data_IF_288718598838
#
_entry.id   IF_288718598838
#
_cell.length_a   1.000
_cell.length_b   1.000
_cell.length_c   1.000
_cell.angle_alpha   90.00
_cell.angle_beta   90.00
_cell.angle_gamma   90.00
#
_symmetry.space_group_name_H-M   'P 1'
#
loop_
_entity.id
_entity.type
_entity.pdbx_description
1 polymer ?
#
# COMPACT_ATOMS: atom_id res chain seq x y z
N UNK A 1 9.22 -7.56 -10.32
CA UNK A 1 9.62 -7.73 -8.94
C UNK A 1 9.56 -6.70 -8.17
N UNK A 2 10.18 -5.69 -7.75
CA UNK A 2 9.99 -5.24 -6.38
C UNK A 2 8.48 -4.64 -5.98
N UNK A 3 8.24 -3.81 -7.33
CA UNK A 3 6.57 -3.71 -7.58
C UNK A 3 5.35 -4.87 -7.00
N UNK A 4 6.09 -5.79 -7.54
CA UNK A 4 4.95 -7.11 -7.55
C UNK A 4 4.59 -7.26 -5.94
N UNK A 5 5.81 -7.51 -5.22
CA UNK A 5 6.56 -8.53 -3.98
C UNK A 5 6.40 -7.38 -2.94
N UNK A 6 6.23 -6.19 -3.11
CA UNK A 6 6.77 -4.62 -2.32
C UNK A 6 5.67 -3.62 -2.94
N UNK A 7 4.67 -3.83 -2.84
CA UNK A 7 3.75 -2.74 -3.46
C UNK A 7 3.43 -1.78 -3.26
N UNK A 8 3.96 -0.82 -1.40
CA UNK A 8 4.16 -0.04 -0.82
C UNK A 8 5.37 0.24 -0.83
N UNK A 9 6.69 -0.22 -1.58
CA UNK A 9 8.08 0.06 -1.55
C UNK A 9 8.66 1.50 -2.56
N UNK A 10 8.32 2.91 -2.14
CA UNK A 10 8.96 3.86 -2.46
C UNK A 10 10.32 3.35 -2.96
N UNK A 11 10.21 3.63 -4.58
CA UNK A 11 11.88 4.01 -5.51
C UNK A 11 12.57 4.87 -4.15
N UNK A 12 13.74 4.55 -3.68
CA UNK A 12 14.33 5.51 -2.46
C UNK A 12 15.41 5.74 -3.61
N UNK A 13 16.75 6.13 -2.72
CA UNK A 13 17.83 6.81 -3.71
C UNK A 13 18.14 6.11 -4.60
N UNK A 14 18.29 6.31 -5.62
CA UNK A 14 18.67 5.65 -6.83
C UNK A 14 20.39 5.93 -6.71
N UNK A 15 21.42 4.74 -6.03
CA UNK A 15 22.95 5.23 -6.42
C UNK A 15 23.11 3.75 -7.28
N UNK A 16 24.65 4.14 -8.08
CA UNK A 16 25.08 3.74 -8.92
C UNK A 16 26.44 3.13 -8.09
N UNK A 17 26.53 1.77 -8.22
CA UNK A 17 28.06 1.41 -7.73
C UNK A 17 28.50 0.01 -8.30
N UNK A 18 29.49 -0.22 -8.19
CA UNK A 18 30.82 -1.44 -8.76
C UNK A 18 31.08 -2.22 -7.60
N UNK A 19 30.98 -3.34 -7.71
CA UNK A 19 31.94 -4.87 -6.69
C UNK A 19 33.31 -4.28 -6.76
N UNK A 20 34.11 -4.48 -6.15
CA UNK A 20 35.56 -4.32 -5.67
C UNK A 20 35.76 -5.52 -6.37
N UNK A 21 35.60 -6.61 -6.32
CA UNK A 21 36.15 -7.94 -6.57
C UNK A 21 35.17 -8.40 -7.49
N UNK A 22 35.42 -9.48 -8.48
CA UNK A 22 34.77 -9.95 -9.54
C UNK A 22 33.32 -11.21 -8.48
N UNK A 23 33.87 -11.72 -7.59
CA UNK A 23 33.94 -13.13 -6.51
C UNK A 23 33.36 -12.08 -5.48
N UNK A 24 32.90 -11.27 -5.60
CA UNK A 24 32.99 -10.56 -3.84
C UNK A 24 31.82 -10.55 -3.77
N UNK A 25 31.89 -9.53 -2.54
CA UNK A 25 30.30 -8.91 -2.04
C UNK A 25 30.11 -7.49 -1.59
N UNK A 26 29.14 -7.33 -1.63
CA UNK A 26 28.58 -5.69 -1.05
C UNK A 26 27.81 -6.30 0.32
N UNK A 27 28.61 -5.78 1.34
CA UNK A 27 28.10 -5.31 2.96
C UNK A 27 27.54 -4.03 3.29
N UNK A 28 26.37 -4.22 4.09
CA UNK A 28 25.72 -2.99 4.28
C UNK A 28 26.03 -3.08 6.18
N UNK A 29 27.25 -2.20 6.04
CA UNK A 29 27.65 -2.00 7.66
C UNK A 29 26.52 -1.08 8.84
N UNK A 30 25.79 -1.62 9.42
CA UNK A 30 25.13 -1.25 10.69
C UNK A 30 25.86 -0.92 12.41
N UNK A 31 27.24 -1.17 12.32
CA UNK A 31 28.04 -0.80 13.34
C UNK A 31 28.99 0.68 13.26
N UNK A 32 28.34 1.06 12.18
CA UNK A 32 29.50 2.71 11.90
C UNK A 32 28.47 3.73 12.56
N UNK A 33 29.54 4.62 13.34
CA UNK A 33 28.90 6.16 13.85
C UNK A 33 28.28 6.74 13.06
N UNK A 34 26.91 7.18 13.99
CA UNK A 34 25.88 8.22 12.72
C UNK A 34 26.24 9.40 13.18
N UNK A 35 26.46 10.39 12.81
CA UNK A 35 26.55 11.84 12.60
C UNK A 35 25.04 12.67 13.27
N UNK A 36 24.22 12.09 12.67
CA UNK A 36 22.86 13.03 13.54
C UNK A 36 22.69 11.68 14.65
N UNK A 37 21.66 12.31 15.68
CA UNK A 37 20.94 11.84 16.40
C UNK A 37 19.82 10.80 15.74
N UNK A 38 20.20 9.89 16.56
CA UNK A 38 19.33 8.71 15.90
C UNK A 38 18.43 8.10 17.51
N UNK A 39 18.80 8.77 18.61
CA UNK A 39 17.84 8.15 20.07
C UNK A 39 16.56 7.88 19.43
N UNK A 40 16.17 6.60 19.95
CA UNK A 40 14.63 6.37 19.85
C UNK A 40 14.54 5.33 18.81
N UNK A 41 15.49 5.69 18.27
CA UNK A 41 15.40 4.45 16.50
C UNK A 41 16.16 3.41 16.63
N UNK A 42 15.60 2.13 17.12
CA UNK A 42 15.91 0.70 16.61
C UNK A 42 16.35 0.48 14.78
N UNK A 43 17.18 -0.10 14.60
CA UNK A 43 18.01 -0.18 13.45
C UNK A 43 18.20 -1.55 13.44
N UNK A 44 17.27 -2.27 12.55
CA UNK A 44 17.57 -4.06 12.68
C UNK A 44 17.91 -4.71 11.79
N UNK A 45 19.68 -5.52 10.92
CA UNK A 45 18.99 -5.97 9.65
C UNK A 45 18.50 -7.83 9.96
N UNK A 46 18.24 -8.37 9.22
CA UNK A 46 17.43 -9.72 9.77
C UNK A 46 18.64 -10.71 9.63
N UNK A 47 19.81 -10.89 8.88
CA UNK A 47 20.93 -11.38 8.54
C UNK A 47 22.00 -10.61 8.74
N UNK A 48 23.04 -11.34 9.28
CA UNK A 48 24.00 -11.22 10.01
C UNK A 48 25.40 -11.79 9.47
N UNK A 49 26.41 -11.23 8.54
CA UNK A 49 26.53 -9.86 8.10
C UNK A 49 25.34 -9.79 7.24
N UNK A 50 25.11 -8.73 6.94
CA UNK A 50 23.84 -8.23 6.11
C UNK A 50 24.53 -7.98 4.49
N UNK A 51 25.04 -8.55 3.34
CA UNK A 51 25.76 -9.39 2.32
C UNK A 51 25.00 -9.35 1.28
N UNK A 52 25.35 -8.86 -0.25
CA UNK A 52 24.32 -9.14 -1.26
C UNK A 52 26.17 -9.56 -2.02
N UNK A 53 26.36 -11.00 -2.32
CA UNK A 53 26.85 -11.60 -3.31
C UNK A 53 26.88 -11.17 -4.89
N UNK A 54 28.24 -11.08 -5.68
CA UNK A 54 28.27 -10.29 -7.10
C UNK A 54 27.23 -11.51 -7.58
N UNK A 55 27.79 -13.00 -7.68
CA UNK A 55 27.48 -13.83 -7.86
C UNK A 55 26.51 -14.13 -8.40
N UNK A 56 25.61 -13.96 -6.94
CA UNK A 56 24.08 -13.97 -7.19
C UNK A 56 22.95 -12.77 -7.86
N UNK A 57 23.68 -11.37 -7.55
CA UNK A 57 23.23 -10.37 -7.99
C UNK A 57 23.75 -11.09 -9.70
N UNK A 58 24.75 -10.91 -10.01
CA UNK A 58 24.76 -11.28 -11.92
C UNK A 58 23.57 -12.11 -12.30
N UNK A 59 23.65 -12.98 -11.52
CA UNK A 59 22.49 -14.27 -12.08
C UNK A 59 21.55 -14.12 -11.90
N UNK A 60 20.76 -13.36 -11.18
CA UNK A 60 19.15 -12.90 -11.17
C UNK A 60 18.76 -13.01 -12.12
N UNK A 61 17.71 -13.80 -12.76
CA UNK A 61 16.53 -14.40 -13.86
C UNK A 61 17.03 -15.24 -14.20
N UNK A 62 17.96 -16.10 -14.13
CA UNK A 62 18.30 -17.41 -13.84
C UNK A 62 17.37 -18.40 -13.80
N UNK A 63 17.12 -19.34 -14.42
CA UNK A 63 16.02 -20.92 -13.68
C UNK A 63 16.55 -20.89 -12.16
N UNK A 64 17.70 -20.85 -11.97
CA UNK A 64 17.92 -21.07 -10.31
C UNK A 64 17.91 -20.05 -9.75
N UNK A 65 18.15 -18.94 -10.16
CA UNK A 65 18.04 -17.57 -9.37
C UNK A 65 16.80 -16.71 -9.61
N UNK A 66 15.34 -17.28 -9.60
CA UNK A 66 14.34 -16.66 -10.02
C UNK A 66 14.12 -14.73 -9.28
N UNK A 67 14.90 -14.89 -7.78
CA UNK A 67 14.42 -13.69 -7.41
C UNK A 67 15.60 -13.22 -6.43
N UNK A 68 15.64 -11.86 -7.02
CA UNK A 68 16.47 -11.18 -6.46
C UNK A 68 17.13 -11.14 -5.07
N UNK A 69 18.53 -11.04 -4.94
CA UNK A 69 19.19 -11.05 -3.71
C UNK A 69 18.67 -9.72 -2.95
N UNK A 70 18.29 -9.94 -1.47
CA UNK A 70 17.77 -8.75 -0.59
C UNK A 70 18.23 -8.91 0.38
N UNK A 71 18.26 -7.75 1.28
CA UNK A 71 18.28 -7.73 2.66
C UNK A 71 17.33 -6.93 3.79
N UNK A 72 16.79 -7.53 4.83
CA UNK A 72 15.52 -7.31 5.19
C UNK A 72 16.42 -6.61 6.17
N UNK A 73 15.53 -5.43 6.51
CA UNK A 73 16.21 -3.95 7.78
C UNK A 73 14.71 -3.77 8.21
N UNK A 74 14.98 -4.20 9.36
CA UNK A 74 13.51 -3.55 10.23
C UNK A 74 13.88 -1.91 10.69
N UNK A 75 12.82 -1.13 10.78
CA UNK A 75 13.26 0.28 11.43
C UNK A 75 12.14 0.74 12.39
N UNK A 76 12.22 0.76 13.33
CA UNK A 76 11.06 0.95 14.94
C UNK A 76 11.60 2.06 15.90
N UNK A 77 10.07 2.80 15.93
CA UNK A 77 10.73 4.22 16.59
C UNK A 77 10.08 3.87 17.93
N UNK A 78 10.76 4.12 19.33
CA UNK A 78 10.29 4.28 20.54
C UNK A 78 9.74 5.29 20.82
N UNK A 79 8.57 5.79 21.51
CA UNK A 79 7.76 7.22 21.82
C UNK A 79 8.62 8.26 22.57
N UNK A 80 10.36 7.73 22.51
CA UNK A 80 11.03 9.18 22.80
C UNK A 80 12.12 9.12 21.55
N UNK A 81 11.96 8.78 20.86
CA UNK A 81 12.70 8.95 19.22
C UNK A 81 12.45 10.48 18.80
N UNK A 82 13.67 10.69 18.61
CA UNK A 82 13.44 12.20 17.64
C UNK A 82 13.04 12.31 16.33
N UNK A 83 12.76 13.35 16.05
CA UNK A 83 11.58 13.57 15.20
C UNK A 83 11.37 12.84 13.84
N UNK A 84 12.88 12.52 12.91
CA UNK A 84 13.24 12.32 12.08
C UNK A 84 14.83 11.51 12.00
N UNK A 85 14.24 10.25 11.71
CA UNK A 85 16.22 9.12 11.54
C UNK A 85 16.18 9.73 9.92
N UNK A 86 17.49 9.43 10.28
CA UNK A 86 18.89 9.62 9.37
C UNK A 86 19.40 8.87 9.53
N UNK A 87 19.62 8.34 8.81
CA UNK A 87 20.50 6.79 9.15
C UNK A 87 21.85 6.39 7.91
N UNK A 88 22.92 6.81 7.85
CA UNK A 88 23.64 6.41 6.95
C UNK A 88 24.21 5.17 6.94
N UNK A 89 24.13 4.59 6.04
CA UNK A 89 24.78 2.97 6.21
C UNK A 89 25.81 2.62 4.72
N UNK A 90 27.30 2.71 5.27
CA UNK A 90 28.25 2.52 4.36
C UNK A 90 28.41 1.51 3.96
N UNK A 91 28.73 1.16 2.43
CA UNK A 91 28.69 0.11 1.68
C UNK A 91 30.30 -0.48 1.82
N UNK A 92 30.71 -1.69 1.89
CA UNK A 92 32.23 -2.35 2.15
C UNK A 92 32.00 -3.41 0.61
N UNK A 93 32.93 -3.70 -0.07
CA UNK A 93 33.23 -4.25 -0.83
C UNK A 93 32.90 -3.73 -2.31
N UNK A 94 32.42 -2.26 -2.41
CA UNK A 94 32.08 -1.54 -3.60
C UNK A 94 33.81 -0.67 -3.81
N UNK A 95 34.06 -0.59 -5.28
CA UNK A 95 35.03 -0.04 -6.09
C UNK A 95 35.29 1.51 -5.44
N UNK A 96 34.07 1.85 -5.38
CA UNK A 96 33.92 3.33 -5.11
C UNK A 96 33.19 3.64 -3.93
N UNK A 97 33.52 4.05 -2.96
CA UNK A 97 32.86 4.23 -1.53
C UNK A 97 31.59 5.07 -1.47
N UNK A 98 30.77 4.57 -1.21
CA UNK A 98 29.08 4.69 -1.06
C UNK A 98 28.66 4.24 0.36
N UNK A 99 26.89 5.03 0.70
CA UNK A 99 26.72 5.38 1.50
C UNK A 99 25.11 5.16 1.00
N UNK A 100 24.25 4.40 2.11
CA UNK A 100 23.15 4.54 1.12
C UNK A 100 22.17 5.10 2.54
N UNK A 101 20.89 5.64 2.59
CA UNK A 101 20.45 6.32 4.12
C UNK A 101 19.27 5.33 4.25
N UNK A 102 18.65 5.82 5.10
CA UNK A 102 17.24 5.40 5.91
C UNK A 102 16.73 6.66 6.51
N UNK A 103 15.94 7.37 5.43
CA UNK A 103 15.11 8.22 5.93
C UNK A 103 13.78 8.09 6.59
N UNK A 104 13.22 8.13 7.66
CA UNK A 104 11.55 8.27 7.95
C UNK A 104 11.77 9.61 8.85
N UNK A 105 10.81 9.60 8.56
CA UNK A 105 9.76 10.95 9.47
C UNK A 105 8.84 9.77 10.88
N UNK A 106 9.02 10.55 11.98
CA UNK A 106 7.62 10.14 13.24
C UNK A 106 6.43 10.77 12.37
N UNK A 107 5.65 9.59 12.41
CA UNK A 107 4.24 10.36 11.74
C UNK A 107 3.88 10.18 13.11
N UNK A 108 3.67 11.76 13.90
CA UNK A 108 2.63 12.25 14.69
C UNK A 108 1.84 12.40 14.50
N UNK A 109 0.37 12.00 14.56
CA UNK A 109 -1.07 12.50 14.47
C UNK A 109 -0.53 14.19 14.93
N UNK A 110 -0.89 14.98 14.02
CA UNK A 110 -1.07 16.48 14.51
C UNK A 110 -2.72 16.47 15.73
N UNK A 111 -2.52 16.87 16.51
CA UNK A 111 -3.91 17.49 17.10
C UNK A 111 -4.98 18.31 16.07
N UNK A 112 -5.48 18.13 15.87
CA UNK A 112 -5.99 19.42 15.16
C UNK A 112 -6.18 20.95 16.03
N UNK A 113 -5.36 21.66 14.91
CA UNK A 113 -5.50 23.08 15.98
C UNK A 113 -6.86 23.60 16.43
N UNK A 114 -7.33 23.12 17.24
CA UNK A 114 -8.59 24.24 17.95
C UNK A 114 -8.41 25.86 17.82
N UNK A 115 -9.44 26.60 16.90
CA UNK A 115 -9.21 27.78 16.95
C UNK A 115 -9.70 28.56 18.39
N UNK A 116 -9.16 29.73 18.50
CA UNK A 116 -9.84 30.29 19.68
C UNK A 116 -10.73 31.42 19.49
N UNK A 117 -12.36 30.84 19.79
CA UNK A 117 -13.47 31.90 19.60
C UNK A 117 -14.05 31.47 21.34
N UNK A 118 -13.09 32.91 21.59
CA UNK A 118 -13.87 33.47 23.23
C UNK A 118 -15.31 34.37 22.99
N UNK A 119 -15.87 33.43 23.70
CA UNK A 119 -16.89 34.28 24.69
C UNK A 119 -17.82 33.43 25.42
N UNK A 120 -17.98 34.24 26.45
CA UNK A 120 -18.79 34.78 27.85
C UNK A 120 -19.76 33.44 27.64
N UNK A 121 -19.70 32.20 29.06
CA UNK A 121 -20.53 32.60 30.48
C UNK A 121 -20.23 31.70 31.71
N UNK A 122 -19.91 31.75 32.90
CA UNK A 122 -19.61 31.12 33.46
C UNK A 122 -21.06 30.86 34.36
N UNK A 123 -21.46 29.79 35.64
CA UNK A 123 -20.84 27.95 35.50
C UNK A 123 -22.05 27.32 36.86
N UNK A 124 -21.22 26.49 36.95
CA UNK A 124 -21.49 25.48 38.07
C UNK A 124 -22.65 24.68 37.93
N UNK A 125 -22.81 23.40 38.66
CA UNK A 125 -21.77 22.12 38.65
C UNK A 125 -22.78 21.25 39.17
N UNK A 126 -22.04 19.40 39.57
CA UNK A 126 -22.35 18.47 39.94
C UNK A 126 -22.96 17.54 38.90
N UNK A 127 -22.79 16.00 38.74
CA UNK A 127 -22.49 14.57 39.76
C UNK A 127 -22.34 13.63 39.04
N UNK A 128 -21.24 12.65 39.49
CA UNK A 128 -21.01 11.37 39.42
C UNK A 128 -21.25 10.65 38.32
N UNK A 129 -20.04 9.30 37.98
CA UNK A 129 -20.69 7.78 37.67
C UNK A 129 -20.26 7.77 36.35
N UNK A 130 -19.77 6.97 35.45
CA UNK A 130 -19.56 5.56 36.68
C UNK A 130 -18.06 4.77 35.44
N UNK A 131 -17.33 4.71 35.90
CA UNK A 131 -16.00 3.86 35.06
C UNK A 131 -16.85 2.54 33.94
N UNK A 132 -15.86 2.60 32.43
CA UNK A 132 -15.89 1.17 32.05
C UNK A 132 -13.99 1.42 31.42
N UNK A 133 -12.88 1.21 32.68
CA UNK A 133 -12.21 0.46 31.77
C UNK A 133 -12.20 -1.11 30.69
N UNK A 134 -11.77 -0.50 29.79
CA UNK A 134 -11.32 -1.67 28.88
C UNK A 134 -10.75 -1.29 27.74
N UNK A 135 -9.25 -1.65 28.03
CA UNK A 135 -8.50 -2.88 27.64
C UNK A 135 -8.35 -3.48 26.15
N UNK A 136 -6.89 -2.73 26.22
CA UNK A 136 -5.86 -3.18 25.32
C UNK A 136 -6.14 -4.52 24.46
N UNK A 137 -6.67 -3.83 23.54
CA UNK A 137 -6.55 -4.93 22.17
C UNK A 137 -6.31 -3.95 20.99
N UNK A 138 -4.93 -4.39 20.06
CA UNK A 138 -4.66 -4.15 18.67
C UNK A 138 -6.48 -4.40 17.78
N UNK A 139 -6.93 -3.54 17.50
CA UNK A 139 -7.98 -3.54 16.96
C UNK A 139 -7.50 -4.01 15.39
N UNK A 140 -7.88 -5.38 15.52
CA UNK A 140 -7.54 -6.05 14.39
C UNK A 140 -7.45 -5.68 12.57
N UNK A 141 -6.50 -6.04 12.07
CA UNK A 141 -6.70 -5.71 10.55
C UNK A 141 -8.05 -5.99 9.76
N UNK A 142 -8.33 -7.17 10.65
CA UNK A 142 -9.69 -7.27 10.19
C UNK A 142 -11.00 -6.04 10.24
N UNK A 143 -11.03 -5.31 11.08
CA UNK A 143 -11.73 -4.39 11.25
C UNK A 143 -11.19 -3.01 10.20
N UNK A 144 -10.49 -3.05 9.44
CA UNK A 144 -9.99 -2.01 8.48
C UNK A 144 -10.49 -2.85 6.61
N UNK A 145 -10.01 -3.73 7.25
CA UNK A 145 -10.67 -4.53 5.68
C UNK A 145 -12.16 -4.50 5.45
N UNK A 146 -12.94 -4.46 6.83
CA UNK A 146 -14.28 -4.83 5.95
C UNK A 146 -14.70 -3.13 5.92
N UNK A 147 -14.13 -2.13 6.40
CA UNK A 147 -14.38 -0.98 6.56
C UNK A 147 -14.19 -0.35 4.53
N UNK A 148 -13.19 -0.71 4.01
CA UNK A 148 -12.86 -0.47 3.02
C UNK A 148 -13.44 -1.28 1.36
N UNK A 149 -14.07 -2.33 1.83
CA UNK A 149 -15.20 -3.02 1.61
C UNK A 149 -16.47 -2.40 1.60
N UNK A 150 -16.71 -1.53 2.44
CA UNK A 150 -18.01 -0.85 2.75
C UNK A 150 -17.85 0.39 1.41
N UNK A 151 -17.33 1.01 2.09
CA UNK A 151 -16.29 1.99 1.15
C UNK A 151 -16.68 1.94 -0.39
N UNK A 152 -15.90 0.38 -0.86
CA UNK A 152 -16.31 0.63 -2.45
C UNK A 152 -17.78 -0.13 -2.83
N UNK A 153 -18.45 -0.46 -1.91
CA UNK A 153 -20.00 -0.54 -2.27
C UNK A 153 -20.56 0.27 -2.09
N UNK A 154 -20.48 1.64 -1.37
CA UNK A 154 -20.79 2.57 -1.33
C UNK A 154 -21.02 3.33 -2.49
N UNK A 155 -19.77 3.31 -2.91
CA UNK A 155 -19.43 3.96 -4.40
C UNK A 155 -19.45 3.46 -5.58
N UNK A 156 -19.78 2.57 -5.69
CA UNK A 156 -20.45 1.56 -6.56
C UNK A 156 -22.19 2.00 -6.70
N UNK A 157 -22.74 1.90 -5.58
CA UNK A 157 -24.28 2.08 -5.67
C UNK A 157 -24.44 3.66 -6.04
N UNK A 158 -23.13 4.35 -5.69
CA UNK A 158 -23.29 5.87 -5.80
C UNK A 158 -23.41 5.97 -7.56
N UNK A 159 -22.38 4.84 -8.32
CA UNK A 159 -22.09 5.22 -9.85
C UNK A 159 -22.90 4.59 -10.43
N UNK A 160 -23.99 3.71 -9.85
CA UNK A 160 -24.95 2.38 -10.71
C UNK A 160 -25.48 2.75 -11.85
N UNK A 161 -26.53 3.81 -11.87
CA UNK A 161 -26.90 4.83 -12.94
C UNK A 161 -26.35 4.95 -13.98
N UNK A 162 -24.27 5.22 -13.92
CA UNK A 162 -24.04 5.94 -14.67
C UNK A 162 -23.21 4.21 -15.46
N UNK A 163 -22.78 3.50 -14.56
CA UNK A 163 -21.89 2.07 -14.57
C UNK A 163 -23.36 1.76 -16.04
N UNK A 164 -24.39 1.46 -15.64
CA UNK A 164 -25.38 0.63 -16.33
C UNK A 164 -26.06 1.24 -17.23
N UNK A 165 -25.53 2.59 -18.00
CA UNK A 165 -25.79 3.41 -19.37
C UNK A 165 -24.66 2.89 -20.40
N UNK A 166 -23.65 2.15 -19.87
CA UNK A 166 -22.01 1.37 -20.50
C UNK A 166 -23.09 0.20 -21.17
N UNK A 167 -23.69 0.35 -22.58
CA UNK A 167 -24.04 -0.71 -23.69
C UNK A 167 -23.56 -1.25 -24.62
N UNK A 168 -22.75 0.16 -25.00
CA UNK A 168 -22.09 -0.45 -26.75
C UNK A 168 -21.22 -1.47 -26.58
N UNK A 169 -20.44 -2.04 -25.65
CA UNK A 169 -19.30 -2.86 -25.98
C UNK A 169 -19.68 -3.71 -24.65
N UNK A 170 -20.36 -3.98 -24.19
CA UNK A 170 -20.53 -5.00 -22.80
C UNK A 170 -19.96 -6.56 -23.07
N UNK A 171 -20.53 -6.98 -24.30
CA UNK A 171 -19.74 -7.97 -24.84
C UNK A 171 -18.17 -8.43 -24.45
N UNK A 172 -17.50 -7.45 -25.14
CA UNK A 172 -16.15 -7.27 -24.52
C UNK A 172 -15.60 -7.16 -22.94
N UNK A 173 -16.36 -6.13 -22.65
CA UNK A 173 -16.31 -6.42 -20.95
C UNK A 173 -16.55 -7.62 -20.62
N UNK A 174 -17.54 -8.07 -20.80
CA UNK A 174 -17.35 -9.95 -20.40
C UNK A 174 -16.95 -10.34 -20.56
N UNK A 175 -15.95 -10.28 -21.53
CA UNK A 175 -15.02 -11.40 -21.85
C UNK A 175 -13.35 -10.87 -21.24
N UNK A 176 -13.26 -9.65 -20.86
CA UNK A 176 -12.33 -8.91 -20.27
C UNK A 176 -12.66 -9.72 -18.58
N UNK A 177 -13.72 -9.59 -17.62
CA UNK A 177 -13.92 -9.93 -16.70
C UNK A 177 -13.73 -11.24 -16.75
N UNK A 178 -13.86 -12.29 -17.41
CA UNK A 178 -13.96 -13.42 -17.56
C UNK A 178 -12.14 -14.15 -17.59
N UNK A 179 -11.89 -13.28 -18.29
CA UNK A 179 -10.43 -13.61 -18.59
C UNK A 179 -9.40 -13.48 -17.27
N UNK A 180 -9.55 -12.59 -16.60
CA UNK A 180 -9.22 -12.25 -15.07
C UNK A 180 -9.85 -13.11 -13.70
N UNK A 181 -10.93 -14.10 -13.83
CA UNK A 181 -11.57 -15.01 -13.30
C UNK A 181 -12.38 -13.76 -12.37
N UNK A 182 -12.76 -12.58 -12.47
CA UNK A 182 -13.74 -11.92 -12.04
C UNK A 182 -15.40 -12.54 -11.89
N UNK A 183 -15.32 -12.64 -13.29
CA UNK A 183 -17.04 -13.58 -13.74
C UNK A 183 -17.05 -15.05 -14.06
N UNK A 184 -18.03 -15.35 -13.53
CA UNK A 184 -18.36 -17.01 -14.25
C UNK A 184 -18.65 -16.64 -15.94
N UNK A 185 -18.47 -18.01 -16.60
CA UNK A 185 -18.81 -18.27 -17.66
C UNK A 185 -20.70 -18.29 -17.27
N UNK A 186 -21.27 -18.44 -16.64
CA UNK A 186 -22.64 -18.32 -16.64
C UNK A 186 -22.74 -16.54 -16.29
N UNK A 187 -22.25 -15.71 -15.76
CA UNK A 187 -22.57 -14.05 -15.60
C UNK A 187 -22.24 -13.79 -16.95
N UNK A 188 -21.06 -14.01 -17.60
CA UNK A 188 -21.05 -14.11 -18.71
C UNK A 188 -21.60 -14.26 -20.19
N UNK A 189 -22.25 -15.18 -19.69
CA UNK A 189 -23.55 -15.41 -21.02
C UNK A 189 -24.86 -14.40 -20.69
N UNK A 190 -25.13 -14.11 -19.04
CA UNK A 190 -26.55 -13.15 -18.52
C UNK A 190 -25.84 -11.74 -19.86
N UNK A 191 -24.74 -11.30 -19.79
CA UNK A 191 -23.95 -10.14 -20.28
C UNK A 191 -24.62 -8.97 -19.55
N UNK A 192 -24.98 -8.57 -18.50
CA UNK A 192 -25.41 -7.76 -18.19
C UNK A 192 -24.56 -6.61 -17.19
N UNK A 193 -24.42 -5.23 -16.69
CA UNK A 193 -23.70 -4.49 -15.97
C UNK A 193 -23.91 -4.76 -14.34
N UNK A 194 -25.37 -5.00 -14.00
CA UNK A 194 -25.67 -5.43 -12.58
C UNK A 194 -25.38 -6.75 -12.35
N UNK A 195 -25.34 -8.02 -13.56
CA UNK A 195 -24.49 -9.28 -13.00
C UNK A 195 -23.09 -9.33 -12.98
N UNK A 196 -22.73 -8.29 -13.34
CA UNK A 196 -20.81 -8.05 -13.59
C UNK A 196 -20.92 -7.09 -12.12
N UNK A 197 -21.64 -6.70 -11.50
CA UNK A 197 -21.35 -6.06 -10.05
C UNK A 197 -21.60 -6.75 -9.03
N UNK A 198 -22.68 -7.34 -9.26
CA UNK A 198 -23.03 -8.24 -8.37
C UNK A 198 -21.92 -9.45 -8.08
N UNK A 199 -21.60 -10.09 -9.07
CA UNK A 199 -20.71 -11.36 -9.12
C UNK A 199 -19.19 -9.93 -8.51
N UNK A 200 -18.69 -9.09 -8.50
CA UNK A 200 -18.05 -8.47 -8.19
C UNK A 200 -17.91 -8.15 -6.59
N UNK A 201 -19.15 -7.46 -6.22
CA UNK A 201 -19.19 -7.84 -4.68
C UNK A 201 -19.15 -9.02 -4.17
N UNK A 202 -19.94 -10.19 -5.09
CA UNK A 202 -20.10 -11.48 -3.72
C UNK A 202 -18.51 -11.52 -3.70
N UNK A 203 -17.71 -11.66 -4.55
CA UNK A 203 -16.31 -12.37 -4.72
C UNK A 203 -15.17 -11.11 -3.94
N UNK A 204 -15.65 -9.91 -3.82
CA UNK A 204 -15.26 -8.87 -3.10
C UNK A 204 -15.33 -9.32 -1.56
N UNK A 205 -16.39 -9.91 -0.86
CA UNK A 205 -16.93 -10.30 0.05
C UNK A 205 -15.76 -10.93 1.22
N UNK A 206 -15.64 -12.16 0.22
CA UNK A 206 -14.33 -13.25 0.69
C UNK A 206 -13.38 -12.80 0.99
N UNK A 207 -12.70 -11.87 0.29
CA UNK A 207 -11.78 -11.07 0.46
C UNK A 207 -10.98 -10.65 1.82
N UNK A 208 -10.18 -11.15 2.74
CA UNK A 208 -9.60 -10.72 3.68
C UNK A 208 -8.08 -10.15 4.37
N UNK A 209 -8.10 -9.49 3.38
CA UNK A 209 -6.63 -8.76 3.68
C UNK A 209 -6.28 -7.38 2.35
N UNK A 210 -6.17 -6.39 2.93
CA UNK A 210 -6.47 -5.30 2.10
C UNK A 210 -5.41 -5.27 0.45
N UNK A 211 -4.54 -6.00 0.38
CA UNK A 211 -3.91 -6.34 -1.39
C UNK A 211 -4.93 -7.23 -1.70
N UNK A 212 -5.70 -8.16 -1.11
CA UNK A 212 -6.69 -8.53 -2.27
C UNK A 212 -7.82 -8.07 -2.40
N UNK A 213 -8.56 -7.22 -2.02
CA UNK A 213 -9.22 -6.14 -1.68
C UNK A 213 -8.42 -5.39 -3.28
N UNK A 214 -7.36 -4.33 -2.65
CA UNK A 214 -7.05 -3.95 -4.30
C UNK A 214 -6.64 -4.62 -5.32
N UNK A 215 -6.02 -5.76 -5.42
CA UNK A 215 -6.24 -6.76 -6.46
C UNK A 215 -7.25 -6.97 -7.02
N UNK A 216 -8.34 -7.39 -6.44
CA UNK A 216 -9.66 -7.59 -6.81
C UNK A 216 -10.38 -6.02 -7.16
N UNK A 217 -9.92 -5.05 -7.14
CA UNK A 217 -10.39 -3.90 -7.56
C UNK A 217 -9.66 -3.30 -8.84
N UNK A 218 -8.30 -3.61 -9.00
CA UNK A 218 -7.70 -3.63 -9.82
C UNK A 218 -7.88 -4.18 -11.18
N UNK A 219 -7.67 -5.88 -10.97
CA UNK A 219 -8.69 -6.04 -11.96
C UNK A 219 -9.91 -5.94 -12.58
N UNK A 220 -10.82 -5.44 -12.02
CA UNK A 220 -12.39 -5.38 -11.87
C UNK A 220 -11.65 -3.73 -13.25
N UNK A 221 -10.94 -2.88 -12.90
CA UNK A 221 -10.54 -1.55 -13.62
C UNK A 221 -9.92 -1.44 -14.88
N UNK A 222 -9.07 -2.80 -14.89
CA UNK A 222 -8.06 -2.55 -15.65
C UNK A 222 -9.04 -3.64 -17.00
N UNK A 223 -9.98 -4.21 -16.81
CA UNK A 223 -11.13 -5.05 -17.69
C UNK A 223 -12.08 -4.25 -18.19
N UNK A 224 -12.46 -2.91 -17.69
CA UNK A 224 -13.08 -1.88 -18.22
C UNK A 224 -11.89 -1.11 -19.22
N UNK A 225 -10.58 -0.70 -18.70
CA UNK A 225 -9.65 0.23 -19.42
C UNK A 225 -9.55 -0.36 -20.58
N UNK A 226 -9.26 -2.08 -20.78
CA UNK A 226 -9.44 -2.49 -22.12
C UNK A 226 -9.90 -2.36 -22.53
N UNK A 227 -11.61 -2.47 -22.56
CA UNK A 227 -12.67 -1.97 -23.50
C UNK A 227 -12.20 -0.87 -24.03
N UNK A 228 -11.40 0.05 -23.77
CA UNK A 228 -11.66 1.77 -24.23
C UNK A 228 -12.70 2.46 -24.18
N UNK A 229 -12.80 3.64 -24.88
CA UNK A 229 -13.33 4.46 -25.05
C UNK A 229 -13.91 5.09 -23.48
N UNK A 230 -15.97 5.08 -23.44
CA UNK A 230 -16.35 5.25 -22.83
C UNK A 230 -15.73 4.29 -21.35
N UNK A 231 -15.75 3.19 -21.18
CA UNK A 231 -15.52 2.05 -20.33
C UNK A 231 -14.16 2.33 -19.80
N UNK A 232 -13.28 3.08 -20.35
CA UNK A 232 -11.64 3.34 -19.84
C UNK A 232 -11.90 4.69 -18.85
N UNK A 233 -12.78 5.63 -19.40
CA UNK A 233 -13.20 6.82 -18.69
C UNK A 233 -13.95 6.21 -17.58
N UNK A 234 -14.77 5.56 -17.43
CA UNK A 234 -15.81 5.36 -16.23
C UNK A 234 -14.84 4.12 -15.07
N UNK A 235 -14.18 3.50 -15.55
CA UNK A 235 -13.11 3.29 -14.92
C UNK A 235 -11.81 4.12 -13.97
N UNK A 236 -11.29 5.08 -14.92
CA UNK A 236 -10.33 6.08 -14.46
C UNK A 236 -11.23 6.66 -12.87
N UNK A 237 -12.82 7.26 -13.57
CA UNK A 237 -13.43 7.81 -12.67
C UNK A 237 -13.96 7.13 -11.10
N UNK A 238 -14.50 6.17 -11.47
CA UNK A 238 -14.73 5.03 -10.54
C UNK A 238 -13.30 4.85 -9.55
N UNK A 239 -12.52 4.75 -10.12
CA UNK A 239 -10.81 4.51 -9.50
C UNK A 239 -10.50 5.27 -8.73
N UNK A 240 -10.54 6.81 -9.41
CA UNK A 240 -10.32 8.20 -8.59
C UNK A 240 -11.50 8.26 -7.08
N UNK A 241 -12.70 7.62 -7.72
CA UNK A 241 -13.44 8.25 -6.02
C UNK A 241 -13.38 7.13 -5.67
N UNK A 242 -12.97 5.73 -5.52
CA UNK A 242 -12.30 4.83 -4.85
C UNK A 242 -11.25 5.52 -3.68
N UNK A 243 -10.52 6.05 -4.16
CA UNK A 243 -8.53 6.18 -3.72
C UNK A 243 -9.30 7.81 -2.40
N UNK A 244 -10.15 8.35 -3.61
CA UNK A 244 -10.45 9.61 -2.85
C UNK A 244 -11.68 9.28 -1.66
N UNK A 245 -12.40 8.42 -2.05
CA UNK A 245 -13.10 8.12 -0.76
C UNK A 245 -12.17 7.05 0.55
N UNK A 246 -11.40 6.65 0.24
CA UNK A 246 -11.08 5.58 0.89
C UNK A 246 -9.97 6.50 1.84
N UNK A 247 -9.43 7.48 0.96
CA UNK A 247 -8.19 8.15 1.92
C UNK A 247 -9.09 9.55 2.52
N UNK A 248 -10.32 9.91 2.20
CA UNK A 248 -11.24 11.02 3.54
C UNK A 248 -11.34 9.89 4.48
N UNK A 249 -12.02 9.33 4.55
CA UNK A 249 -12.31 8.65 5.70
C UNK A 249 -11.53 7.27 6.40
N UNK A 250 -10.74 6.72 6.13
CA UNK A 250 -9.65 5.97 6.53
C UNK A 250 -8.38 6.85 6.62
N UNK A 251 -7.83 8.04 5.97
CA UNK A 251 -6.79 8.62 6.17
C UNK A 251 -5.30 7.68 5.58
N UNK A 252 -5.37 6.80 4.72
CA UNK A 252 -4.17 5.89 3.81
C UNK A 252 -4.86 5.64 2.47
N UNK A 253 -3.27 5.72 1.72
CA UNK A 253 -3.81 5.27 0.38
C UNK A 253 -4.56 3.99 -0.11
N UNK A 254 -4.90 3.65 -1.01
CA UNK A 254 -5.59 2.75 -1.66
C UNK A 254 -4.70 2.67 -2.91
N UNK A 255 -4.43 1.20 -2.97
CA UNK A 255 -3.34 0.96 -4.25
C UNK A 255 -3.81 0.62 -5.18
N UNK A 256 -4.44 1.40 -5.92
CA UNK A 256 -4.79 0.88 -6.87
C UNK A 256 -4.24 1.89 -8.49
N UNK A 257 -4.40 1.58 -9.46
CA UNK A 257 -3.80 2.07 -10.84
C UNK A 257 -4.71 2.52 -12.08
N UNK A 258 -4.80 3.70 -11.92
CA UNK A 258 -5.90 4.10 -13.09
C UNK A 258 -5.34 4.88 -13.91
N UNK A 259 -4.54 4.14 -14.81
CA UNK A 259 -3.89 4.37 -16.40
C UNK A 259 -4.19 3.63 -17.20
N UNK A 260 -4.72 4.73 -18.58
CA UNK A 260 -5.00 3.75 -19.68
C UNK A 260 -3.62 3.76 -20.51
#
# INVERSE_FOLDING_TARGET
>A
FIKSDFPGAERGQHVYFRFEDIDGCIELKFDTPQEKDITGWTIDPHIKPCRLHCCDVNRFGETNYPLPPSCFISVLASPNAVPTLHYSIPLEGVADPVSLYIHRSLQRNSPSSTDPTTSSSSPNPITEATALSNGGASAPATVHVERVKRIINDVLVSRDAALNSLTSSLSDLASQLFSVGLITDQVKRTCSMESFITEFKASLSFKRKLPQVEEHCQKFLSSFIAVRGSYADAAIALGEDWIEAIRNELGFDFNIECEA
#
